data_IF_185341266121
#
_entry.id   IF_185341266121
#
_cell.length_a   1.000
_cell.length_b   1.000
_cell.length_c   1.000
_cell.angle_alpha   90.00
_cell.angle_beta   90.00
_cell.angle_gamma   90.00
#
_symmetry.space_group_name_H-M   'P 1'
#
loop_
_entity.id
_entity.type
_entity.pdbx_description
1 polymer ?
#
# COMPACT_ATOMS: atom_id res chain seq x y z
N UNK A 1 -56.70 27.61 -26.61
CA UNK A 1 -56.32 29.04 -25.51
C UNK A 1 -57.06 28.79 -23.98
N UNK A 2 -56.10 28.84 -22.88
CA UNK A 2 -55.09 28.73 -22.06
C UNK A 2 -54.95 28.53 -20.68
N UNK A 3 -54.04 27.27 -20.49
CA UNK A 3 -52.68 26.99 -20.90
C UNK A 3 -52.20 25.40 -19.88
N UNK A 4 -51.83 24.82 -19.73
CA UNK A 4 -51.26 23.42 -18.95
C UNK A 4 -50.21 24.17 -18.04
N UNK A 5 -50.09 24.03 -16.87
CA UNK A 5 -49.40 24.56 -15.43
C UNK A 5 -48.09 23.28 -15.53
N UNK A 6 -47.15 24.18 -15.94
CA UNK A 6 -46.29 22.79 -16.00
C UNK A 6 -45.45 22.38 -14.09
N UNK A 7 -45.36 21.42 -13.98
CA UNK A 7 -44.88 20.83 -12.99
C UNK A 7 -43.02 20.11 -13.06
N UNK A 8 -42.55 20.73 -13.60
CA UNK A 8 -40.75 20.49 -13.63
C UNK A 8 -39.98 19.88 -12.31
N UNK A 9 -40.11 18.76 -11.85
CA UNK A 9 -39.55 18.40 -11.30
C UNK A 9 -37.59 18.88 -10.94
N UNK A 10 -37.31 19.86 -9.60
CA UNK A 10 -36.00 19.61 -9.83
C UNK A 10 -35.27 18.38 -9.79
N UNK A 11 -34.76 17.26 -10.65
CA UNK A 11 -34.00 16.26 -10.10
C UNK A 11 -32.51 16.50 -9.73
N UNK A 12 -32.14 15.47 -8.75
CA UNK A 12 -31.25 15.42 -8.20
C UNK A 12 -29.82 15.41 -9.10
N UNK A 13 -29.06 16.21 -9.16
CA UNK A 13 -28.10 15.99 -10.04
C UNK A 13 -26.48 15.83 -9.01
N UNK A 14 -26.42 15.93 -8.10
CA UNK A 14 -25.00 15.17 -7.25
C UNK A 14 -24.40 13.87 -7.05
N UNK A 15 -25.22 13.10 -7.73
CA UNK A 15 -24.37 11.65 -7.27
C UNK A 15 -23.30 11.24 -8.36
N UNK A 16 -22.65 12.05 -9.61
CA UNK A 16 -21.57 11.70 -10.66
C UNK A 16 -20.27 11.31 -9.94
N UNK A 17 -20.12 12.70 -8.91
CA UNK A 17 -18.74 12.42 -8.22
C UNK A 17 -18.50 11.39 -7.67
N UNK A 18 -18.84 10.83 -6.43
CA UNK A 18 -18.31 10.07 -5.60
C UNK A 18 -18.68 8.66 -6.56
N UNK A 19 -19.12 8.22 -7.19
CA UNK A 19 -18.97 6.88 -7.80
C UNK A 19 -17.83 6.91 -8.81
N UNK A 20 -16.78 8.05 -9.45
CA UNK A 20 -15.98 8.00 -9.91
C UNK A 20 -14.68 7.83 -8.96
N UNK A 21 -14.85 8.28 -7.89
CA UNK A 21 -13.72 8.12 -6.94
C UNK A 21 -13.49 6.39 -6.33
N UNK A 22 -14.97 6.15 -6.22
CA UNK A 22 -14.65 4.85 -5.59
C UNK A 22 -14.08 3.74 -6.50
N UNK A 23 -14.49 4.05 -7.71
CA UNK A 23 -14.34 3.23 -8.63
C UNK A 23 -12.43 3.36 -8.91
N UNK A 24 -11.99 4.50 -8.89
CA UNK A 24 -10.12 4.55 -8.57
C UNK A 24 -9.72 4.06 -7.45
N UNK A 25 -10.63 4.06 -6.14
CA UNK A 25 -10.07 3.56 -5.18
C UNK A 25 -10.16 2.09 -5.72
N UNK A 26 -11.15 1.35 -5.79
CA UNK A 26 -11.28 -0.14 -6.07
C UNK A 26 -9.74 -0.94 -7.39
N UNK A 27 -10.36 0.27 -8.39
CA UNK A 27 -8.89 -0.37 -9.49
C UNK A 27 -7.45 -0.12 -8.63
N UNK A 28 -7.08 0.96 -8.26
CA UNK A 28 -5.69 0.89 -7.39
C UNK A 28 -5.50 -0.01 -6.26
N UNK A 29 -6.25 -0.68 -5.26
CA UNK A 29 -6.65 -1.76 -4.61
C UNK A 29 -6.56 -3.51 -5.05
N UNK A 30 -7.22 -3.34 -6.32
CA UNK A 30 -7.10 -4.55 -7.43
C UNK A 30 -5.68 -4.63 -7.97
N UNK A 31 -5.08 -3.70 -8.43
CA UNK A 31 -3.76 -3.46 -8.64
C UNK A 31 -2.84 -3.96 -7.64
N UNK A 32 -2.86 -3.41 -6.47
CA UNK A 32 -2.15 -3.87 -5.05
C UNK A 32 -2.23 -5.34 -4.93
N UNK A 33 -3.57 -5.78 -4.68
CA UNK A 33 -3.43 -7.54 -4.50
C UNK A 33 -2.74 -7.98 -5.58
N UNK A 34 -3.16 -7.67 -6.94
CA UNK A 34 -2.93 -8.57 -7.94
C UNK A 34 -1.17 -8.51 -8.22
N UNK A 35 -0.54 -7.46 -7.88
CA UNK A 35 0.82 -7.44 -7.31
C UNK A 35 0.94 -8.16 -6.30
N UNK A 36 1.01 -8.12 -5.32
CA UNK A 36 1.31 -8.87 -3.87
C UNK A 36 0.65 -10.61 -4.36
N UNK A 37 -0.26 -10.95 -5.30
CA UNK A 37 -0.94 -12.22 -5.73
C UNK A 37 0.67 -12.42 -6.84
N UNK A 38 0.88 -11.64 -7.54
CA UNK A 38 2.18 -12.11 -8.73
C UNK A 38 3.25 -12.44 -8.06
N UNK A 39 3.70 -11.78 -7.20
CA UNK A 39 5.23 -12.01 -6.78
C UNK A 39 4.34 -13.23 -5.21
N UNK A 40 4.51 -14.47 -5.72
CA UNK A 40 3.83 -15.72 -4.56
C UNK A 40 4.93 -15.74 -3.39
N UNK A 41 4.59 -15.59 -2.47
CA UNK A 41 5.07 -16.06 -0.92
C UNK A 41 5.96 -17.17 -0.88
N UNK A 42 7.32 -17.51 -1.06
CA UNK A 42 8.02 -18.54 -0.47
C UNK A 42 8.87 -18.69 0.97
N UNK A 43 9.51 -19.69 1.34
CA UNK A 43 10.12 -19.58 2.24
C UNK A 43 9.63 -18.77 3.71
N UNK A 44 10.59 -18.27 4.89
CA UNK A 44 10.57 -18.34 6.24
C UNK A 44 11.05 -17.08 6.84
N UNK A 45 12.10 -16.25 5.98
CA UNK A 45 12.52 -15.29 6.82
C UNK A 45 11.85 -14.22 7.25
N UNK A 46 12.17 -13.61 8.91
CA UNK A 46 11.50 -13.43 9.67
C UNK A 46 12.06 -12.06 9.78
N UNK A 47 10.34 -11.18 9.35
CA UNK A 47 10.51 -9.32 9.81
C UNK A 47 9.87 -9.06 10.77
N UNK A 48 8.72 -9.47 11.52
CA UNK A 48 7.94 -9.50 12.78
C UNK A 48 9.01 -8.53 13.72
N UNK A 49 8.02 -7.79 14.15
CA UNK A 49 8.91 -6.60 15.19
C UNK A 49 9.09 -5.15 14.69
N UNK A 50 9.90 -4.30 15.24
CA UNK A 50 9.94 -2.90 15.24
C UNK A 50 11.26 -2.40 14.47
N UNK A 51 11.37 -1.70 13.67
CA UNK A 51 12.58 -1.38 12.83
C UNK A 51 12.36 0.56 12.72
N UNK A 52 13.62 0.69 12.49
CA UNK A 52 14.13 2.84 12.77
C UNK A 52 14.13 2.87 10.99
N UNK A 53 13.35 3.61 10.06
CA UNK A 53 14.15 4.00 9.25
C UNK A 53 15.98 4.41 9.34
N UNK A 54 16.71 4.22 7.97
CA UNK A 54 18.34 4.70 8.43
C UNK A 54 18.16 5.74 7.94
N UNK A 55 17.38 6.51 6.76
CA UNK A 55 16.94 7.99 6.25
C UNK A 55 15.62 8.30 8.13
N UNK A 56 15.48 10.11 7.45
CA UNK A 56 14.44 10.79 8.00
C UNK A 56 13.44 10.89 7.44
N UNK A 57 13.25 10.19 5.97
CA UNK A 57 11.99 10.44 4.93
C UNK A 57 10.85 9.55 5.64
N UNK A 58 11.06 8.44 6.22
CA UNK A 58 10.03 7.73 6.61
C UNK A 58 10.21 7.58 8.12
N UNK A 59 8.80 6.80 8.85
CA UNK A 59 8.62 6.87 9.71
C UNK A 59 8.83 5.73 10.52
N UNK A 60 8.94 5.11 11.61
CA UNK A 60 9.80 3.68 12.60
C UNK A 60 8.37 2.94 12.14
N UNK A 61 8.93 1.65 11.48
CA UNK A 61 8.31 0.66 11.24
C UNK A 61 7.94 -0.46 12.21
N UNK A 62 6.40 -1.07 12.22
CA UNK A 62 6.11 -2.17 13.34
C UNK A 62 5.53 -3.62 12.37
N UNK A 63 6.23 -4.53 12.27
CA UNK A 63 5.40 -5.26 11.42
C UNK A 63 4.86 -6.80 12.23
N UNK A 64 3.91 -6.87 12.06
CA UNK A 64 3.14 -8.57 12.44
C UNK A 64 3.49 -9.57 11.75
N UNK A 65 3.87 -11.10 11.47
CA UNK A 65 3.87 -11.82 10.74
C UNK A 65 3.35 -12.81 11.01
N UNK A 66 2.62 -13.80 10.23
CA UNK A 66 1.61 -15.00 10.46
C UNK A 66 2.09 -15.80 8.75
N UNK A 67 3.12 -16.65 8.97
CA UNK A 67 3.70 -17.51 8.23
C UNK A 67 4.67 -16.41 7.37
N UNK A 68 4.49 -16.63 5.83
CA UNK A 68 4.95 -15.29 4.84
C UNK A 68 3.78 -14.19 4.94
N UNK A 69 2.97 -13.79 5.28
CA UNK A 69 1.80 -12.89 5.43
C UNK A 69 2.71 -11.40 6.00
N UNK A 70 2.57 -10.71 6.22
CA UNK A 70 3.19 -9.46 6.76
C UNK A 70 2.41 -8.99 6.79
N UNK A 71 1.53 -7.63 7.89
CA UNK A 71 1.00 -6.77 8.47
C UNK A 71 1.97 -5.36 9.40
N UNK A 72 1.15 -4.34 9.05
CA UNK A 72 2.04 -3.68 9.97
C UNK A 72 1.53 -2.11 9.71
N UNK A 73 2.86 -1.11 10.16
CA UNK A 73 2.89 0.17 9.88
C UNK A 73 4.27 0.63 9.56
N UNK A 74 4.43 1.74 8.40
CA UNK A 74 5.43 2.28 8.61
C UNK A 74 5.14 3.74 8.42
N UNK A 75 5.55 5.02 9.62
CA UNK A 75 5.00 6.03 10.23
C UNK A 75 3.48 5.89 10.03
N UNK A 76 3.08 6.48 8.60
CA UNK A 76 1.48 6.92 9.21
C UNK A 76 0.71 5.84 8.45
N UNK A 77 1.71 4.81 7.27
CA UNK A 77 0.87 3.91 6.07
C UNK A 77 1.17 2.89 6.91
N UNK A 78 -0.33 2.03 6.55
CA UNK A 78 -1.07 0.66 6.69
C UNK A 78 -0.12 -0.37 6.21
N UNK A 79 0.19 -1.15 6.59
CA UNK A 79 1.22 -1.76 5.58
C UNK A 79 0.08 -3.67 5.16
N UNK A 80 0.30 -3.83 4.07
CA UNK A 80 -0.08 -5.42 3.75
C UNK A 80 0.89 -5.68 2.58
N UNK A 81 1.62 -7.14 3.10
CA UNK A 81 2.53 -7.59 1.97
C UNK A 81 2.96 -9.19 2.76
N UNK A 82 3.95 -9.85 2.16
CA UNK A 82 4.66 -11.19 2.52
C UNK A 82 6.26 -11.16 2.49
N UNK A 83 6.93 -12.27 2.71
CA UNK A 83 7.72 -12.28 2.62
C UNK A 83 8.26 -13.46 1.22
N UNK A 84 8.89 -13.62 0.51
CA UNK A 84 9.57 -14.36 -0.27
C UNK A 84 11.14 -14.56 -0.54
N UNK A 85 11.15 -15.47 -0.14
CA UNK A 85 13.35 -15.75 0.52
C UNK A 85 13.37 -15.10 1.85
N UNK A 86 14.13 -14.25 1.30
CA UNK A 86 14.60 -13.17 2.17
C UNK A 86 14.05 -11.80 1.52
N UNK A 87 13.06 -11.65 0.28
CA UNK A 87 12.73 -10.54 -0.26
C UNK A 87 11.30 -10.69 0.20
N UNK A 88 11.05 -9.06 0.40
CA UNK A 88 9.88 -8.65 1.18
C UNK A 88 8.90 -7.87 0.40
N UNK A 89 7.55 -8.01 0.15
CA UNK A 89 6.92 -7.18 -0.60
C UNK A 89 5.64 -6.73 0.26
N UNK A 90 5.67 -5.22 0.19
CA UNK A 90 5.37 -4.29 1.02
C UNK A 90 3.97 -3.16 -0.15
N UNK A 91 2.48 -3.46 0.08
CA UNK A 91 1.85 -2.53 -0.31
C UNK A 91 1.96 -1.70 1.04
N UNK A 92 2.29 -0.04 1.09
CA UNK A 92 1.41 0.94 1.92
C UNK A 92 0.91 1.76 1.71
N UNK A 93 -0.13 1.68 2.56
CA UNK A 93 -1.84 2.51 2.23
C UNK A 93 -2.39 3.40 3.28
N UNK A 94 -2.86 4.72 3.12
CA UNK A 94 -3.55 5.39 3.75
C UNK A 94 -5.23 5.59 3.03
N UNK A 95 -5.90 6.11 3.97
CA UNK A 95 -7.41 6.40 3.83
C UNK A 95 -8.08 5.49 2.86
N UNK A 96 -7.13 4.65 2.29
CA UNK A 96 -7.82 3.36 1.65
C UNK A 96 -7.33 3.25 0.34
N UNK A 97 -6.34 4.36 0.26
CA UNK A 97 -5.69 4.22 -1.36
C UNK A 97 -4.70 3.79 -1.10
N UNK A 98 -3.58 2.30 -1.97
CA UNK A 98 -2.36 2.38 -1.98
C UNK A 98 -1.77 3.10 -2.19
N UNK A 99 -0.90 3.74 -1.76
CA UNK A 99 0.20 4.88 -2.26
C UNK A 99 1.95 4.65 -2.62
N UNK A 100 2.16 3.72 -1.88
CA UNK A 100 3.26 3.17 -2.56
C UNK A 100 3.85 1.26 -2.53
N UNK A 101 4.39 0.88 -3.17
CA UNK A 101 4.83 -0.13 -3.21
C UNK A 101 6.74 -0.21 -2.75
N UNK A 102 6.84 -1.26 -1.95
CA UNK A 102 7.94 -1.80 -1.58
C UNK A 102 8.86 -3.10 -1.81
N UNK A 103 9.69 -3.12 -2.14
CA UNK A 103 10.59 -4.52 -2.85
C UNK A 103 11.59 -4.74 -1.56
N UNK A 104 11.99 -4.94 -0.38
CA UNK A 104 13.03 -5.40 0.61
C UNK A 104 13.46 -6.23 0.57
N UNK A 105 14.71 -6.60 0.54
CA UNK A 105 15.34 -7.38 1.28
C UNK A 105 16.23 -7.82 2.46
N UNK A 106 16.05 -8.67 3.25
CA UNK A 106 16.48 -8.97 4.70
C UNK A 106 17.34 -9.15 4.77
N UNK A 107 18.81 -8.45 5.23
CA UNK A 107 20.48 -8.81 5.63
C UNK A 107 20.64 -8.50 7.14
N UNK A 108 20.68 -9.68 8.10
CA UNK A 108 20.92 -9.99 8.78
C UNK A 108 19.69 -8.77 10.19
N UNK A 109 20.49 -7.43 10.71
CA UNK A 109 19.71 -6.44 11.20
C UNK A 109 18.95 -5.42 10.18
N UNK A 110 19.44 -5.31 9.08
CA UNK A 110 18.15 -4.41 7.92
C UNK A 110 17.65 -5.03 6.87
N UNK A 111 16.89 -4.40 6.85
CA UNK A 111 15.66 -4.42 5.52
C UNK A 111 16.60 -3.41 4.78
N UNK A 112 16.69 -4.02 3.38
CA UNK A 112 16.79 -2.89 2.45
C UNK A 112 16.52 -2.84 1.19
N UNK A 113 16.34 -1.82 0.37
CA UNK A 113 15.44 -2.11 -0.87
C UNK A 113 15.07 -0.95 -1.48
N UNK A 114 14.28 -1.11 -2.08
CA UNK A 114 13.73 0.42 -3.09
C UNK A 114 12.00 0.40 -2.65
N UNK A 115 11.47 1.11 -2.64
CA UNK A 115 10.23 1.52 -2.86
C UNK A 115 9.38 2.42 -4.01
N UNK A 116 8.80 2.55 -4.66
CA UNK A 116 7.97 3.70 -5.70
C UNK A 116 6.50 4.01 -5.29
N UNK A 117 6.66 5.03 -6.34
CA UNK A 117 4.83 5.99 -6.00
C UNK A 117 4.17 5.45 -6.83
N UNK A 118 4.05 4.33 -7.40
CA UNK A 118 3.19 3.87 -7.91
C UNK A 118 3.39 1.70 -7.23
N UNK A 119 1.72 2.00 -7.91
CA UNK A 119 1.28 0.21 -7.58
C UNK A 119 0.33 -0.06 -8.67
N UNK A 120 1.41 -1.17 -9.35
CA UNK A 120 2.27 -1.80 -8.94
C UNK A 120 3.53 -1.69 -8.54
N UNK A 121 4.92 -1.54 -8.44
CA UNK A 121 6.12 -1.33 -8.17
C UNK A 121 6.54 -1.19 -9.57
N UNK A 122 7.34 -0.21 -9.68
CA UNK A 122 7.97 0.49 -11.06
C UNK A 122 9.30 0.81 -10.57
N UNK A 123 10.03 0.19 -11.31
CA UNK A 123 11.96 0.27 -11.45
C UNK A 123 12.08 1.90 -11.59
N UNK A 124 11.73 2.38 -12.57
CA UNK A 124 11.87 3.68 -13.25
C UNK A 124 11.85 4.68 -12.06
N UNK A 125 10.93 4.74 -11.03
CA UNK A 125 10.76 5.62 -10.38
C UNK A 125 10.98 5.49 -8.70
N UNK A 126 11.76 4.34 -8.71
CA UNK A 126 12.25 3.65 -7.53
C UNK A 126 13.08 4.53 -6.87
N UNK A 127 12.82 4.37 -5.16
CA UNK A 127 13.88 5.75 -4.32
C UNK A 127 14.08 4.54 -3.14
N UNK A 128 15.40 4.97 -2.80
CA UNK A 128 15.77 3.49 -1.73
C UNK A 128 14.86 3.98 -0.13
N UNK A 129 14.75 2.52 0.69
CA UNK A 129 14.33 2.21 2.02
C UNK A 129 14.50 1.28 2.13
N UNK A 130 15.61 1.53 3.32
CA UNK A 130 16.41 1.07 4.44
C UNK A 130 15.77 1.33 6.21
N UNK A 131 15.50 -0.10 6.66
CA UNK A 131 15.14 -0.54 7.88
C UNK A 131 16.14 -0.74 8.65
N UNK A 132 16.77 -0.69 9.77
CA UNK A 132 17.42 -1.19 11.09
C UNK A 132 16.83 -1.59 12.03
N UNK A 133 16.79 -2.56 12.76
CA UNK A 133 16.04 -3.55 13.90
C UNK A 133 16.04 -2.84 14.64
N UNK A 134 15.30 -2.02 15.40
CA UNK A 134 15.45 -1.85 16.92
C UNK A 134 15.92 -3.06 18.07
N UNK A 135 16.94 -2.73 18.98
CA UNK A 135 17.42 -4.00 19.77
C UNK A 135 16.67 -3.37 21.17
N UNK A 136 15.70 -4.43 21.50
CA UNK A 136 15.32 -4.56 23.00
C UNK A 136 15.83 -4.73 24.07
#
# INVERSE_FOLDING_TARGET
>A
MTKFIGMTLLVFSLGLTACNTQERYARNNAASRAWLAANPASGHTRVAGNWQPDDEGWGTASFQQSGSRVTGTIGLYTVEGHVSGDDLYLVMSEGGWAYYSAVLKKRGHALDGFYSAHVPFNTKDQETLGLVRVKN
#
